data_IF_238221890925
#
_entry.id   IF_238221890925
#
_cell.length_a   1.000
_cell.length_b   1.000
_cell.length_c   1.000
_cell.angle_alpha   90.00
_cell.angle_beta   90.00
_cell.angle_gamma   90.00
#
_symmetry.space_group_name_H-M   'P 1'
#
loop_
_entity.id
_entity.type
_entity.pdbx_description
1 polymer ?
#
# COMPACT_ATOMS: atom_id res chain seq x y z
N UNK A 1 2.53 7.57 12.70
CA UNK A 1 2.24 6.52 11.35
C UNK A 1 1.70 7.11 10.10
N UNK A 2 2.87 6.61 9.33
CA UNK A 2 2.02 7.50 7.80
C UNK A 2 1.25 6.11 7.31
N UNK A 3 -0.01 6.64 7.47
CA UNK A 3 -0.98 5.17 6.25
C UNK A 3 -1.12 5.44 5.48
N UNK A 4 -0.49 4.54 4.15
CA UNK A 4 -0.72 5.17 2.85
C UNK A 4 -1.00 4.10 1.97
N UNK A 5 -2.06 4.57 1.38
CA UNK A 5 -3.08 3.95 0.48
C UNK A 5 -2.83 3.77 -0.90
N UNK A 6 -2.03 3.00 -0.98
CA UNK A 6 -1.26 2.54 -2.36
C UNK A 6 -2.02 0.92 -2.94
N UNK A 7 -2.96 1.64 -3.62
CA UNK A 7 -4.10 0.63 -3.99
C UNK A 7 -3.32 0.54 -5.73
N UNK A 8 -2.87 1.59 -5.83
CA UNK A 8 -1.86 1.57 -7.32
C UNK A 8 -0.69 1.36 -7.21
N UNK A 9 0.09 0.42 -7.30
CA UNK A 9 1.08 -0.45 -6.73
C UNK A 9 2.09 -0.98 -7.77
N UNK A 10 3.53 -0.90 -7.95
CA UNK A 10 4.04 -1.94 -8.95
C UNK A 10 4.29 -3.46 -8.05
N UNK A 11 3.02 -3.74 -7.77
CA UNK A 11 2.63 -5.05 -7.53
C UNK A 11 1.75 -5.64 -7.98
N UNK A 12 0.49 -4.49 -8.51
CA UNK A 12 -0.55 -4.87 -9.17
C UNK A 12 -0.67 -5.60 -10.90
N UNK A 13 -1.09 -6.72 -11.26
CA UNK A 13 -1.36 -6.97 -12.12
C UNK A 13 -0.49 -6.94 -13.55
N UNK A 14 -0.79 -5.02 -14.04
CA UNK A 14 -0.16 -4.58 -14.85
C UNK A 14 -0.77 -3.00 -14.69
N UNK A 15 0.42 -1.81 -14.72
CA UNK A 15 -0.13 -0.89 -14.78
C UNK A 15 -0.95 -0.47 -16.21
N UNK A 16 -1.07 -1.07 -17.08
CA UNK A 16 -1.56 -0.20 -18.30
C UNK A 16 -2.92 -0.97 -18.52
N UNK A 17 -3.35 -2.01 -17.62
CA UNK A 17 -4.81 -2.10 -16.67
C UNK A 17 -5.53 -0.89 -16.55
N UNK A 18 -4.68 0.00 -16.70
CA UNK A 18 -5.24 0.90 -15.59
C UNK A 18 -6.10 1.84 -15.07
N UNK A 19 -7.44 1.59 -15.80
CA UNK A 19 -8.85 1.57 -15.21
C UNK A 19 -9.19 0.61 -14.41
N UNK A 20 -8.88 -0.97 -14.15
CA UNK A 20 -8.78 -1.51 -13.20
C UNK A 20 -8.06 -1.15 -12.13
N UNK A 21 -7.01 -0.60 -11.71
CA UNK A 21 -6.34 0.36 -10.95
C UNK A 21 -7.39 1.13 -10.37
N UNK A 22 -7.05 1.93 -11.21
CA UNK A 22 -8.31 3.28 -10.51
C UNK A 22 -9.49 2.55 -9.97
N UNK A 23 -10.11 2.03 -10.28
CA UNK A 23 -11.38 1.00 -9.87
C UNK A 23 -11.23 0.26 -8.50
N UNK A 24 -10.01 -0.10 -8.48
CA UNK A 24 -9.37 -0.65 -7.04
C UNK A 24 -8.93 0.08 -5.73
N UNK A 25 -8.31 1.23 -6.66
CA UNK A 25 -7.95 2.12 -5.63
C UNK A 25 -9.58 2.98 -4.80
N UNK A 26 -10.70 2.59 -5.65
CA UNK A 26 -11.61 3.33 -4.83
C UNK A 26 -11.95 2.52 -3.19
N UNK A 27 -11.11 1.51 -2.92
CA UNK A 27 -11.29 0.96 -2.06
C UNK A 27 -10.00 1.44 -0.52
N UNK A 28 -9.62 2.53 -0.98
CA UNK A 28 -8.61 3.41 -0.57
C UNK A 28 -9.07 3.94 1.17
N UNK A 29 -9.95 4.42 1.04
CA UNK A 29 -11.10 4.73 2.39
C UNK A 29 -10.87 3.49 3.20
N UNK A 30 -10.98 2.07 3.13
CA UNK A 30 -10.93 1.43 4.16
C UNK A 30 -9.74 1.68 5.06
N UNK A 31 -8.58 2.19 4.44
CA UNK A 31 -7.36 2.32 5.35
C UNK A 31 -7.95 3.13 6.63
N UNK A 32 -8.81 4.11 6.50
CA UNK A 32 -9.06 5.06 7.46
C UNK A 32 -9.34 4.55 8.91
N UNK A 33 -9.93 3.33 8.93
CA UNK A 33 -10.15 2.36 9.86
C UNK A 33 -9.10 1.84 10.50
N UNK A 34 -7.92 1.80 10.25
CA UNK A 34 -6.30 1.65 11.08
C UNK A 34 -5.83 3.11 11.75
N UNK A 35 -6.93 4.40 11.48
CA UNK A 35 -5.86 5.54 11.78
C UNK A 35 -5.85 5.48 13.41
N UNK A 36 -5.04 6.31 14.27
CA UNK A 36 -4.77 6.42 15.31
C UNK A 36 -4.12 7.94 15.61
N UNK A 37 -4.86 8.31 16.85
CA UNK A 37 -4.07 10.00 17.20
C UNK A 37 -2.48 10.06 16.68
N UNK A 38 -2.45 10.91 16.14
CA UNK A 38 -1.43 11.32 15.51
C UNK A 38 -0.86 11.07 14.46
N UNK A 39 -2.06 10.34 13.37
CA UNK A 39 -1.20 9.37 12.61
C UNK A 39 -1.78 10.69 10.75
N UNK A 40 -0.73 9.86 10.07
CA UNK A 40 -0.85 10.96 8.46
C UNK A 40 -1.82 9.85 7.74
N UNK A 41 -2.52 9.89 6.91
CA UNK A 41 -3.62 9.29 6.52
C UNK A 41 -2.97 9.85 4.83
N UNK A 42 -2.58 9.28 3.87
CA UNK A 42 -2.23 9.70 2.33
C UNK A 42 -3.41 9.01 1.88
N UNK A 43 -3.94 9.13 0.65
CA UNK A 43 -5.13 8.57 0.06
C UNK A 43 -5.21 9.08 -1.42
N UNK A 44 -5.17 7.97 -2.43
CA UNK A 44 -5.63 8.58 -4.32
C UNK A 44 -6.70 9.28 -4.22
N UNK A 45 -7.63 8.56 -3.33
CA UNK A 45 -9.09 8.98 -3.49
C UNK A 45 -9.62 9.76 -2.43
N UNK A 46 -10.51 11.24 -2.49
CA UNK A 46 -11.45 11.94 -2.12
C UNK A 46 -12.32 11.49 -0.89
N UNK A 47 -12.18 12.10 0.08
CA UNK A 47 -13.08 11.28 1.18
C UNK A 47 -14.16 12.35 1.99
N UNK A 48 -15.37 11.81 1.75
CA UNK A 48 -15.86 12.31 2.20
C UNK A 48 -15.93 12.81 3.74
N UNK A 49 -16.58 14.05 4.09
CA UNK A 49 -16.73 14.55 5.29
C UNK A 49 -17.61 13.54 6.60
N UNK A 50 -18.66 12.98 5.76
CA UNK A 50 -19.88 11.95 6.25
C UNK A 50 -19.18 10.84 6.92
N UNK A 51 -18.11 10.33 5.52
CA UNK A 51 -17.57 9.09 5.82
C UNK A 51 -16.60 8.92 7.15
N UNK A 52 -15.69 10.53 6.64
CA UNK A 52 -14.43 10.54 7.81
C UNK A 52 -15.28 10.21 9.36
N UNK A 53 -16.14 11.18 9.58
CA UNK A 53 -16.53 11.81 11.06
C UNK A 53 -17.38 10.06 11.56
N UNK A 54 -18.27 9.34 10.67
CA UNK A 54 -18.50 7.94 10.70
C UNK A 54 -17.52 7.05 11.43
N UNK A 55 -16.29 6.99 10.62
CA UNK A 55 -15.14 6.03 11.36
C UNK A 55 -14.67 6.87 12.21
N UNK A 56 -14.44 8.01 12.73
CA UNK A 56 -14.07 8.81 13.87
C UNK A 56 -15.39 8.32 15.27
N UNK A 57 -16.33 8.16 14.48
CA UNK A 57 -17.07 8.24 16.11
C UNK A 57 -17.26 6.52 16.22
N UNK A 58 -16.99 5.55 15.10
CA UNK A 58 -16.84 4.26 15.61
C UNK A 58 -15.41 3.95 15.89
N UNK A 59 -14.10 4.57 15.85
CA UNK A 59 -13.30 4.10 16.31
C UNK A 59 -12.42 4.84 17.63
N UNK A 60 -13.30 5.96 17.99
CA UNK A 60 -12.95 6.79 19.14
C UNK A 60 -12.17 7.80 18.79
N UNK A 61 -11.23 8.28 17.37
CA UNK A 61 -9.98 9.00 16.97
C UNK A 61 -11.00 10.14 16.92
N UNK A 62 -10.37 11.03 17.54
CA UNK A 62 -10.54 12.48 17.21
C UNK A 62 -10.28 13.07 16.38
N UNK A 63 -11.21 13.86 15.25
CA UNK A 63 -10.62 14.33 13.97
C UNK A 63 -9.84 15.35 13.89
N UNK A 64 -9.18 16.29 15.33
CA UNK A 64 -7.73 16.50 14.71
C UNK A 64 -7.00 16.23 15.31
N UNK A 65 -7.30 14.99 15.38
CA UNK A 65 -5.89 14.45 16.02
C UNK A 65 -5.10 13.41 14.91
N UNK A 66 -5.70 13.85 13.52
CA UNK A 66 -4.99 12.89 12.16
C UNK A 66 -4.62 14.22 11.17
N UNK A 67 -3.76 13.78 10.18
CA UNK A 67 -4.57 14.49 9.19
C UNK A 67 -4.18 13.43 8.06
N UNK A 68 -5.70 14.01 7.01
CA UNK A 68 -5.72 13.60 6.06
C UNK A 68 -5.05 13.95 4.70
N UNK A 69 -4.49 13.75 3.91
CA UNK A 69 -3.57 14.08 2.76
C UNK A 69 -4.60 13.24 1.61
N UNK A 70 -5.38 14.11 0.77
CA UNK A 70 -6.18 13.70 -0.27
C UNK A 70 -5.16 14.09 -2.10
N UNK A 71 -4.62 12.99 -2.54
CA UNK A 71 -3.95 13.13 -3.16
C UNK A 71 -4.03 13.42 -4.48
N UNK A 72 -4.15 14.35 -5.57
CA UNK A 72 -4.92 14.50 -6.77
C UNK A 72 -4.98 13.72 -7.74
N UNK A 73 -5.81 13.03 -8.46
CA UNK A 73 -5.65 12.10 -9.36
C UNK A 73 -4.36 12.20 -10.46
N UNK A 74 -3.68 11.59 -10.47
CA UNK A 74 -2.05 11.77 -11.51
C UNK A 74 -2.12 10.48 -12.57
N UNK A 75 -3.21 9.53 -12.96
CA UNK A 75 -3.79 8.94 -13.81
C UNK A 75 -3.21 7.45 -13.02
N UNK A 76 -2.45 6.59 -13.58
CA UNK A 76 -2.83 5.17 -13.69
C UNK A 76 -1.38 5.02 -13.06
N UNK A 77 -0.54 5.57 -12.42
CA UNK A 77 1.07 6.09 -11.60
C UNK A 77 0.44 5.39 -10.00
N UNK A 78 2.22 4.96 -9.54
CA UNK A 78 1.76 4.28 -7.89
C UNK A 78 1.87 5.77 -7.34
N UNK A 79 0.89 5.83 -6.25
CA UNK A 79 0.64 6.50 -5.39
C UNK A 79 1.83 7.33 -4.78
N UNK A 80 3.42 7.04 -4.41
CA UNK A 80 4.51 7.73 -4.26
C UNK A 80 4.60 8.37 -5.48
N UNK A 81 4.54 8.15 -6.57
CA UNK A 81 4.71 8.93 -7.75
C UNK A 81 3.75 10.21 -8.07
N UNK A 82 1.99 9.95 -7.50
CA UNK A 82 1.49 10.90 -7.47
C UNK A 82 1.64 11.85 -6.47
N UNK A 83 1.98 11.57 -5.11
CA UNK A 83 2.21 12.60 -4.16
C UNK A 83 3.77 13.92 -4.17
N UNK A 84 4.70 12.86 -5.24
CA UNK A 84 5.96 13.38 -5.83
C UNK A 84 5.31 14.73 -6.99
N UNK A 85 4.30 14.26 -7.81
CA UNK A 85 3.71 14.97 -9.08
C UNK A 85 2.76 16.13 -8.33
N UNK A 86 2.33 16.22 -7.57
CA UNK A 86 1.00 16.64 -6.55
C UNK A 86 2.10 17.96 -5.60
N UNK A 87 3.40 17.74 -5.55
CA UNK A 87 4.30 18.57 -4.19
C UNK A 87 4.23 18.39 -2.94
N UNK A 88 3.52 17.04 -2.82
CA UNK A 88 3.12 17.41 -1.56
C UNK A 88 4.35 16.54 -0.40
N UNK A 89 5.69 15.59 -1.05
CA UNK A 89 6.18 14.89 -0.40
C UNK A 89 6.64 15.81 1.33
N UNK A 90 7.30 17.31 0.77
CA UNK A 90 7.60 17.84 2.09
C UNK A 90 6.26 17.98 2.89
N UNK A 91 5.38 18.12 2.38
CA UNK A 91 4.11 18.16 3.12
C UNK A 91 3.92 17.08 4.35
N UNK A 92 3.94 15.73 3.67
CA UNK A 92 3.85 14.50 4.18
C UNK A 92 5.29 14.20 5.25
N UNK A 93 6.30 14.82 4.88
CA UNK A 93 8.00 15.07 6.03
C UNK A 93 7.46 15.87 6.89
N UNK A 94 7.09 16.72 6.92
CA UNK A 94 6.46 17.91 7.86
C UNK A 94 5.18 17.11 8.85
N UNK A 95 4.47 16.54 8.50
CA UNK A 95 3.35 16.02 9.34
C UNK A 95 3.82 14.51 9.36
N UNK A 96 4.52 13.66 9.13
CA UNK A 96 5.23 12.67 10.01
C UNK A 96 5.70 12.48 11.03
N UNK A 97 6.66 14.65 11.35
CA UNK A 97 7.20 14.47 12.18
C UNK A 97 8.86 14.20 12.52
N UNK A 98 9.27 14.02 14.09
CA UNK A 98 10.61 13.87 13.74
C UNK A 98 11.11 12.03 13.58
N UNK A 99 12.12 12.02 14.05
CA UNK A 99 12.56 10.32 14.07
C UNK A 99 11.90 9.50 14.79
N UNK A 100 10.81 8.09 14.03
CA UNK A 100 10.21 7.15 15.07
C UNK A 100 8.74 6.90 14.03
N UNK A 101 8.64 8.06 13.50
CA UNK A 101 7.50 7.32 12.50
C UNK A 101 7.99 6.77 11.35
N UNK A 102 6.85 5.54 10.91
CA UNK A 102 6.69 4.78 9.94
C UNK A 102 5.99 5.01 9.20
N UNK A 103 6.21 4.41 7.75
CA UNK A 103 4.99 4.16 6.53
C UNK A 103 4.99 2.83 6.69
N UNK A 104 3.31 2.67 6.67
CA UNK A 104 2.04 1.60 6.86
C UNK A 104 1.55 1.65 5.36
N UNK A 105 2.11 1.19 4.41
CA UNK A 105 1.59 0.94 2.67
C UNK A 105 0.56 -0.18 3.03
N UNK A 106 -0.46 -0.27 2.08
CA UNK A 106 -1.71 -0.98 2.11
C UNK A 106 -0.99 -2.35 1.06
N UNK A 107 0.21 -2.18 0.29
CA UNK A 107 1.06 -3.50 -0.47
C UNK A 107 2.62 -2.57 -0.38
N UNK A 108 3.50 -4.00 0.22
CA UNK A 108 4.86 -3.41 0.38
C UNK A 108 5.31 -3.33 -1.54
N UNK A 109 5.56 -2.41 -1.84
CA UNK A 109 6.16 -2.25 -3.02
C UNK A 109 7.32 -1.36 -3.27
N UNK A 110 7.94 -1.80 -4.52
CA UNK A 110 9.64 -0.52 -4.64
C UNK A 110 9.17 0.68 -4.17
N UNK A 111 7.94 1.36 -4.88
CA UNK A 111 7.99 2.39 -4.99
C UNK A 111 7.42 3.53 -3.27
N UNK A 112 6.78 2.37 -2.77
CA UNK A 112 6.53 3.03 -1.01
C UNK A 112 7.69 2.94 -0.26
N UNK A 113 8.31 1.84 -0.64
CA UNK A 113 9.48 1.74 -0.30
C UNK A 113 11.02 3.11 -0.18
N UNK A 114 10.42 3.59 -1.80
CA UNK A 114 11.68 4.54 -2.14
C UNK A 114 10.97 5.69 -1.00
N UNK A 115 9.49 6.21 -1.10
CA UNK A 115 8.99 7.27 -0.20
C UNK A 115 9.26 6.98 0.74
N UNK A 116 9.43 6.18 1.45
CA UNK A 116 9.72 6.10 3.23
C UNK A 116 11.33 6.53 3.38
N UNK A 117 12.27 6.44 2.15
CA UNK A 117 13.53 6.42 2.79
C UNK A 117 13.54 8.13 1.75
N UNK A 118 12.78 8.42 1.20
CA UNK A 118 12.78 10.09 0.89
C UNK A 118 12.59 11.13 1.59
N UNK A 119 11.18 10.58 2.58
CA UNK A 119 11.09 11.48 3.64
C UNK A 119 11.55 10.92 5.32
N UNK A 120 12.43 9.88 5.12
CA UNK A 120 13.46 9.97 6.14
C UNK A 120 12.65 8.93 7.25
N UNK A 121 11.84 7.98 6.55
CA UNK A 121 10.73 6.75 7.96
C UNK A 121 11.50 5.72 7.25
N UNK A 122 11.21 4.96 8.80
CA UNK A 122 10.91 3.55 8.54
C UNK A 122 9.90 2.73 7.94
N UNK A 123 9.52 1.72 7.56
CA UNK A 123 8.05 1.11 6.71
C UNK A 123 8.28 -0.30 7.72
N UNK A 124 6.73 -0.12 8.22
CA UNK A 124 6.35 -0.87 8.76
C UNK A 124 5.90 -2.25 8.65
N UNK A 125 6.18 -3.38 9.36
CA UNK A 125 6.51 -3.73 10.45
C UNK A 125 8.13 -4.02 10.58
N UNK A 126 8.76 -3.52 9.40
CA UNK A 126 10.08 -3.70 9.35
C UNK A 126 10.73 -2.27 10.10
N UNK A 127 11.99 -2.89 10.90
CA UNK A 127 12.70 -1.62 11.66
C UNK A 127 13.46 -1.19 10.90
N UNK A 128 13.82 -1.13 8.99
CA UNK A 128 14.59 -0.56 8.58
C UNK A 128 13.99 -0.14 7.23
N UNK A 129 14.23 0.47 6.29
CA UNK A 129 14.07 0.71 5.04
C UNK A 129 15.01 -0.86 4.10
N UNK A 130 16.10 -0.57 4.90
CA UNK A 130 17.09 -1.98 4.24
C UNK A 130 16.10 -3.41 4.49
N UNK A 131 15.58 -3.36 5.39
CA UNK A 131 14.50 -4.36 5.96
C UNK A 131 13.45 -5.01 5.24
N UNK A 132 12.98 -4.19 5.23
CA UNK A 132 11.48 -3.73 3.70
C UNK A 132 12.08 -4.51 2.44
N UNK A 133 13.59 -3.80 1.89
CA UNK A 133 13.80 -4.14 0.62
C UNK A 133 14.09 -5.54 0.70
N UNK A 134 14.90 -6.02 1.70
CA UNK A 134 15.02 -7.34 1.47
C UNK A 134 13.59 -8.48 1.86
N UNK A 135 12.56 -8.05 2.75
CA UNK A 135 11.52 -8.59 1.91
C UNK A 135 10.53 -8.22 1.00
N UNK A 136 11.03 -7.18 -0.26
CA UNK A 136 10.15 -6.61 -1.22
C UNK A 136 10.38 -7.81 -2.07
N UNK A 137 11.28 -8.43 -2.76
CA UNK A 137 11.21 -9.48 -3.58
C UNK A 137 10.10 -11.37 -3.31
N UNK A 138 10.53 -11.36 -1.96
CA UNK A 138 9.60 -12.72 -1.21
C UNK A 138 8.05 -11.86 -1.48
N UNK A 139 7.58 -11.02 -1.01
CA UNK A 139 6.18 -10.17 -0.88
C UNK A 139 5.66 -10.22 -2.23
N UNK A 140 6.81 -9.65 -3.50
CA UNK A 140 6.39 -10.14 -4.89
C UNK A 140 6.04 -11.70 -5.20
N UNK A 141 6.94 -12.63 -5.14
CA UNK A 141 6.83 -13.90 -5.35
C UNK A 141 5.56 -14.48 -4.39
N UNK A 142 5.21 -13.67 -3.21
CA UNK A 142 3.85 -14.47 -2.51
C UNK A 142 2.37 -13.87 -3.32
N UNK A 143 2.72 -12.52 -3.53
CA UNK A 143 1.33 -11.68 -4.42
C UNK A 143 1.21 -12.55 -5.93
N UNK A 144 1.96 -13.97 -6.04
CA UNK A 144 1.37 -14.48 -6.82
C UNK A 144 1.21 -15.78 -6.84
N UNK A 145 -0.07 -16.73 -7.58
CA UNK A 145 -0.73 -17.94 -6.73
C UNK A 145 0.49 -18.91 -7.00
N UNK A 146 1.47 -19.05 -7.99
CA UNK A 146 2.65 -19.52 -8.27
C UNK A 146 3.51 -19.94 -7.17
N UNK A 147 4.12 -18.48 -7.16
CA UNK A 147 4.60 -17.94 -5.96
C UNK A 147 4.67 -18.77 -4.52
N UNK A 148 3.32 -18.05 -4.31
CA UNK A 148 2.87 -18.90 -3.64
C UNK A 148 2.74 -20.52 -3.14
N UNK A 149 2.51 -20.90 -3.88
CA UNK A 149 2.39 -22.42 -4.20
C UNK A 149 4.00 -23.17 -4.29
N UNK A 150 4.98 -23.00 -4.79
CA UNK A 150 6.17 -22.86 -4.23
C UNK A 150 6.65 -22.67 -2.93
N UNK A 151 6.61 -21.37 -2.55
CA UNK A 151 7.12 -21.16 -0.91
C UNK A 151 6.33 -22.36 0.19
N UNK A 152 4.66 -22.62 -0.75
CA UNK A 152 4.46 -23.17 0.32
C UNK A 152 5.07 -25.03 0.20
N UNK A 153 5.20 -25.27 -0.88
CA UNK A 153 5.95 -26.51 -1.42
C UNK A 153 7.27 -26.47 -0.57
N UNK A 154 8.19 -25.61 -0.87
CA UNK A 154 9.26 -26.00 0.49
C UNK A 154 9.20 -25.88 1.45
N UNK A 155 8.18 -25.30 2.12
CA UNK A 155 8.12 -25.07 3.60
C UNK A 155 7.30 -26.42 4.44
N UNK A 156 7.01 -27.15 3.40
CA UNK A 156 6.35 -28.59 3.48
C UNK A 156 4.87 -28.14 4.11
N UNK A 157 4.44 -27.05 3.51
CA UNK A 157 2.88 -26.97 3.89
C UNK A 157 1.94 -27.56 3.21
N UNK A 158 0.55 -28.19 3.36
CA UNK A 158 -0.58 -29.03 3.22
C UNK A 158 -1.00 -27.81 2.09
N UNK A 159 -1.46 -28.46 0.78
CA UNK A 159 -2.00 -27.74 -0.29
C UNK A 159 -2.86 -28.76 -0.73
N UNK A 160 -4.11 -27.99 -1.44
CA UNK A 160 -4.44 -28.69 -2.25
C UNK A 160 -4.05 -29.78 -3.82
N UNK A 161 -4.06 -30.74 -3.91
CA UNK A 161 -3.44 -31.02 -5.42
C UNK A 161 -4.13 -30.36 -6.63
N UNK A 162 -3.09 -30.02 -7.24
CA UNK A 162 -2.97 -29.73 -8.52
C UNK A 162 -1.58 -29.03 -8.92
N UNK A 163 -1.38 -28.31 -10.23
CA UNK A 163 -0.09 -28.02 -10.56
C UNK A 163 -0.42 -26.40 -11.23
N UNK A 164 0.47 -25.85 -11.19
CA UNK A 164 0.65 -24.83 -11.97
C UNK A 164 1.13 -24.97 -13.93
N UNK A 165 0.25 -24.71 -14.46
CA UNK A 165 0.06 -24.85 -15.53
C UNK A 165 0.51 -23.08 -16.58
N UNK A 166 1.19 -23.59 -18.09
CA UNK A 166 1.47 -22.03 -18.57
C UNK A 166 0.03 -21.97 -18.95
N UNK A 167 -0.45 -21.06 -20.01
CA UNK A 167 -1.83 -20.92 -20.82
C UNK A 167 -1.35 -21.55 -21.69
N UNK A 168 -0.19 -22.09 -22.96
CA UNK A 168 -0.34 -22.94 -24.15
C UNK A 168 -0.35 -24.43 -23.29
N UNK A 169 -0.42 -24.59 -22.16
CA UNK A 169 -0.63 -26.40 -21.60
C UNK A 169 -2.11 -26.22 -21.10
N UNK A 170 -2.75 -25.50 -20.64
CA UNK A 170 -4.00 -25.41 -20.35
C UNK A 170 -4.85 -25.74 -21.32
N UNK A 171 -4.99 -25.35 -22.78
CA UNK A 171 -5.54 -25.20 -24.00
C UNK A 171 -5.34 -26.91 -24.36
N UNK A 172 -4.47 -27.76 -23.83
CA UNK A 172 -4.32 -28.87 -24.43
C UNK A 172 -4.81 -30.15 -23.52
N UNK A 173 -5.85 -29.67 -22.62
CA UNK A 173 -6.57 -30.58 -21.44
C UNK A 173 -8.19 -30.60 -21.95
#
# INVERSE_FOLDING_TARGET
>A
MVVFANFLSDLAVDLDEGQILMTWAQQAPRKAWLLRPGDVFVTPVPLSREFLRYVYDLTGVPPESVAVIEVPPAGAVPLARAVREAGLVEYVRALAGDRGAALLPTALDASAIAFARDIGIDVHPYPTVEAAEAALRTTMLLNTKTGFREAAERLRMRLPAGRTCRRPEAEGV
#
